data_IF_435102687779
#
_entry.id   IF_435102687779
#
_cell.length_a   1.000
_cell.length_b   1.000
_cell.length_c   1.000
_cell.angle_alpha   90.00
_cell.angle_beta   90.00
_cell.angle_gamma   90.00
#
_symmetry.space_group_name_H-M   'P 1'
#
loop_
_entity.id
_entity.type
_entity.pdbx_description
1 polymer ?
#
# COMPACT_ATOMS: atom_id res chain seq x y z
N UNK A 1 7.62 3.85 -2.22
CA UNK A 1 9.04 3.55 -1.37
C UNK A 1 10.22 3.95 -2.67
N UNK A 2 10.27 3.76 -3.76
CA UNK A 2 10.76 4.44 -4.87
C UNK A 2 10.78 5.89 -4.83
N UNK A 3 9.60 6.57 -4.56
CA UNK A 3 9.49 8.03 -4.81
C UNK A 3 10.25 8.80 -3.68
N UNK A 4 9.90 8.44 -2.63
CA UNK A 4 10.18 8.84 -1.00
C UNK A 4 11.85 8.72 -1.02
N UNK A 5 12.39 7.61 -1.58
CA UNK A 5 14.15 7.29 -1.99
C UNK A 5 14.55 8.77 -2.83
N UNK A 6 14.11 8.83 -3.66
CA UNK A 6 14.39 9.53 -5.12
C UNK A 6 14.07 11.33 -3.97
N UNK A 7 12.98 11.35 -3.61
CA UNK A 7 13.09 12.77 -2.81
C UNK A 7 13.96 13.12 -1.66
N UNK A 8 14.98 12.03 -0.89
CA UNK A 8 16.00 11.96 -0.21
C UNK A 8 17.20 11.92 -0.57
N UNK A 9 17.03 11.79 -1.57
CA UNK A 9 18.84 11.87 -2.40
C UNK A 9 19.65 12.61 -2.12
N UNK A 10 18.98 14.20 -2.59
CA UNK A 10 19.89 15.13 -1.71
C UNK A 10 20.16 14.92 -0.13
N UNK A 11 19.65 14.34 0.51
CA UNK A 11 19.87 14.01 2.27
C UNK A 11 20.26 13.24 2.43
N UNK A 12 20.96 12.18 1.23
CA UNK A 12 21.56 11.25 1.67
C UNK A 12 22.99 11.79 1.87
N UNK A 13 23.77 10.57 2.66
CA UNK A 13 25.11 10.87 3.37
C UNK A 13 26.09 10.61 1.75
N UNK A 14 25.73 10.11 1.14
CA UNK A 14 26.13 9.76 -0.42
C UNK A 14 25.54 10.42 -1.58
N UNK A 15 26.37 10.82 -2.30
CA UNK A 15 25.75 11.60 -3.87
C UNK A 15 25.40 10.31 -4.95
N UNK A 16 24.25 10.20 -5.01
CA UNK A 16 23.65 9.04 -6.24
C UNK A 16 23.22 9.96 -7.26
N UNK A 17 23.00 9.71 -8.32
CA UNK A 17 22.37 9.94 -9.69
C UNK A 17 21.53 8.27 -10.17
N UNK A 18 20.25 8.52 -10.20
CA UNK A 18 19.61 7.17 -10.66
C UNK A 18 19.95 7.28 -12.10
N UNK A 19 20.40 6.17 -12.74
CA UNK A 19 20.21 5.38 -14.00
C UNK A 19 18.90 5.01 -14.45
N UNK A 20 18.29 3.96 -13.98
CA UNK A 20 17.49 3.21 -14.57
C UNK A 20 16.65 2.91 -13.20
N UNK A 21 15.29 2.46 -13.02
CA UNK A 21 14.41 2.06 -12.42
C UNK A 21 13.71 1.14 -13.01
N UNK A 22 13.60 -0.72 -12.66
CA UNK A 22 12.74 -1.67 -13.76
C UNK A 22 12.04 -2.47 -12.77
N UNK A 23 11.56 -3.28 -13.32
CA UNK A 23 10.58 -4.11 -12.97
C UNK A 23 11.53 -5.88 -13.31
N UNK A 24 12.77 -5.43 -12.39
CA UNK A 24 13.61 -6.96 -13.08
C UNK A 24 14.58 -6.76 -11.57
N UNK A 25 14.94 -7.39 -11.58
CA UNK A 25 16.62 -7.89 -9.93
C UNK A 25 17.99 -7.06 -10.81
N UNK A 26 18.28 -6.74 -9.99
CA UNK A 26 18.07 -5.68 -8.91
C UNK A 26 17.13 -4.50 -9.18
N UNK A 27 16.08 -3.88 -8.96
CA UNK A 27 15.24 -3.15 -8.94
C UNK A 27 15.81 -1.73 -9.62
N UNK A 28 16.65 -1.36 -9.03
CA UNK A 28 17.60 0.18 -9.62
C UNK A 28 18.74 0.46 -9.70
N UNK A 29 19.52 0.92 -10.77
CA UNK A 29 20.77 0.84 -11.22
C UNK A 29 20.99 2.23 -10.82
N UNK A 30 22.44 3.01 -9.91
CA UNK A 30 21.97 4.39 -9.99
C UNK A 30 24.09 4.47 -10.19
N UNK A 31 24.56 5.83 -10.07
CA UNK A 31 25.52 5.60 -10.36
C UNK A 31 25.79 6.63 -8.81
N UNK A 32 26.86 6.25 -7.94
CA UNK A 32 27.30 6.84 -6.57
C UNK A 32 28.80 7.47 -7.07
N UNK A 33 28.97 9.00 -6.91
CA UNK A 33 30.15 9.38 -6.82
C UNK A 33 30.93 9.51 -5.80
N UNK A 34 32.20 9.32 -6.18
CA UNK A 34 33.14 8.74 -5.01
C UNK A 34 33.70 10.55 -4.62
N UNK A 35 34.98 10.52 -3.88
CA UNK A 35 35.25 11.79 -3.63
C UNK A 35 36.42 12.59 -4.45
N UNK A 36 37.47 11.27 -5.04
CA UNK A 36 37.91 10.96 -6.10
C UNK A 36 37.60 11.67 -7.48
N UNK A 37 36.01 11.98 -7.64
CA UNK A 37 35.40 12.56 -9.11
C UNK A 37 34.78 11.21 -10.03
N UNK A 38 35.54 9.56 -9.15
CA UNK A 38 35.04 8.44 -9.93
C UNK A 38 33.56 8.22 -9.91
N UNK A 39 33.00 7.33 -10.88
CA UNK A 39 31.47 6.77 -10.22
C UNK A 39 31.72 5.42 -10.17
N UNK A 40 31.04 4.97 -9.34
CA UNK A 40 30.50 3.45 -9.34
C UNK A 40 29.28 3.04 -9.86
N UNK A 41 29.10 2.03 -10.32
CA UNK A 41 27.48 1.51 -10.25
C UNK A 41 27.11 0.96 -9.01
N UNK A 42 26.09 1.16 -8.77
CA UNK A 42 25.24 0.83 -7.11
C UNK A 42 24.08 0.30 -7.82
N UNK A 43 23.97 -1.18 -7.53
CA UNK A 43 22.61 -1.67 -7.88
C UNK A 43 21.99 -2.31 -6.44
N UNK A 44 20.81 -1.74 -6.84
CA UNK A 44 20.35 -1.10 -5.99
C UNK A 44 18.67 -2.23 -5.37
N UNK A 45 18.45 -2.75 -4.66
CA UNK A 45 16.95 -3.72 -4.41
C UNK A 45 16.25 -2.44 -3.24
N UNK A 46 15.00 -2.87 -3.64
CA UNK A 46 13.82 -1.85 -2.85
C UNK A 46 12.71 -3.38 -2.06
N UNK A 47 13.00 -3.07 -0.69
CA UNK A 47 11.79 -3.61 0.18
C UNK A 47 11.35 -3.08 1.13
N UNK A 48 10.37 -3.28 1.25
CA UNK A 48 9.41 -3.30 2.28
C UNK A 48 10.12 -3.61 3.75
N UNK A 49 10.65 -4.37 4.04
CA UNK A 49 11.26 -5.08 5.29
C UNK A 49 12.78 -5.59 4.31
N UNK A 50 13.79 -5.35 5.21
CA UNK A 50 15.28 -5.87 4.76
C UNK A 50 14.61 -7.38 4.70
N UNK A 51 14.45 -7.99 5.50
CA UNK A 51 14.17 -9.44 5.44
C UNK A 51 13.55 -9.98 4.13
N UNK A 52 12.66 -9.15 3.39
CA UNK A 52 12.00 -9.44 2.44
C UNK A 52 12.93 -9.63 1.24
N UNK A 53 13.95 -8.82 1.06
CA UNK A 53 15.19 -9.60 0.12
C UNK A 53 15.46 -11.09 0.08
N UNK A 54 15.47 -11.55 1.38
CA UNK A 54 16.02 -12.96 2.01
C UNK A 54 14.92 -13.73 1.31
N UNK A 55 13.67 -13.77 1.38
CA UNK A 55 12.58 -14.22 1.47
C UNK A 55 12.04 -14.21 -0.36
N UNK A 56 12.58 -13.53 -1.10
CA UNK A 56 12.31 -13.13 -2.51
C UNK A 56 13.61 -14.36 -3.18
N UNK A 57 14.37 -14.48 -2.37
CA UNK A 57 15.81 -15.41 -2.42
C UNK A 57 16.43 -14.60 -3.59
N UNK A 58 16.45 -13.17 -3.53
CA UNK A 58 17.62 -12.39 -4.19
C UNK A 58 18.92 -12.82 -3.76
N UNK A 59 19.77 -12.70 -5.31
CA UNK A 59 21.37 -13.13 -5.26
C UNK A 59 22.21 -11.92 -4.53
N UNK A 60 22.24 -11.79 -3.34
CA UNK A 60 22.95 -10.95 -2.72
C UNK A 60 24.80 -10.14 -3.25
N UNK A 61 24.96 -11.20 -4.51
CA UNK A 61 26.47 -10.66 -4.73
C UNK A 61 25.32 -9.82 -6.13
N UNK A 62 24.49 -9.80 -6.55
CA UNK A 62 24.18 -8.77 -7.09
C UNK A 62 23.36 -7.68 -7.20
N UNK A 63 23.83 -7.77 -5.71
CA UNK A 63 22.94 -6.21 -5.29
C UNK A 63 24.09 -5.67 -3.96
N UNK A 64 24.21 -4.36 -4.08
CA UNK A 64 25.10 -3.40 -3.93
C UNK A 64 24.56 -2.54 -2.57
N UNK A 65 23.34 -2.62 -2.74
CA UNK A 65 22.50 -1.55 -1.19
C UNK A 65 21.32 -2.02 -1.15
N UNK A 66 20.46 -2.57 -0.45
CA UNK A 66 19.05 -2.99 0.10
C UNK A 66 18.48 -1.19 0.55
N UNK A 67 17.80 -0.88 -0.13
CA UNK A 67 16.81 0.65 0.19
C UNK A 67 15.63 -0.20 0.65
N UNK A 68 15.66 -0.28 2.69
CA UNK A 68 14.03 -0.41 2.22
C UNK A 68 13.17 0.37 3.88
N UNK A 69 11.61 -0.12 3.82
CA UNK A 69 11.50 1.19 4.73
C UNK A 69 12.16 0.95 6.05
N UNK A 70 12.02 -0.72 6.60
CA UNK A 70 12.33 -0.92 7.90
C UNK A 70 13.73 -2.28 7.75
N UNK A 71 14.25 -1.95 8.33
CA UNK A 71 15.66 -2.74 8.78
C UNK A 71 15.53 -3.65 9.71
N UNK A 72 14.67 -4.73 9.35
CA UNK A 72 14.67 -6.01 10.93
C UNK A 72 15.89 -6.93 10.03
N UNK A 73 16.02 -6.70 9.82
CA UNK A 73 17.69 -7.97 9.48
C UNK A 73 18.88 -7.91 10.34
N UNK A 74 19.09 -8.91 10.87
CA UNK A 74 20.57 -9.03 11.70
C UNK A 74 21.54 -9.28 10.88
N UNK A 75 22.75 -8.85 11.05
CA UNK A 75 24.17 -9.85 10.27
C UNK A 75 24.07 -9.98 9.06
N UNK A 76 23.72 -9.17 7.89
CA UNK A 76 23.70 -9.19 6.90
C UNK A 76 24.52 -8.67 5.96
N UNK A 77 25.08 -9.43 4.67
CA UNK A 77 26.60 -8.62 3.99
C UNK A 77 25.96 -7.77 3.01
N UNK A 78 24.72 -7.55 2.71
CA UNK A 78 24.62 -6.33 1.64
C UNK A 78 24.34 -5.11 2.83
N UNK A 79 24.82 -4.31 2.43
CA UNK A 79 24.50 -2.70 2.89
C UNK A 79 22.88 -2.30 2.95
N UNK A 80 22.24 -1.51 4.31
CA UNK A 80 21.00 -1.33 4.08
C UNK A 80 20.76 0.50 4.53
N UNK A 81 19.90 0.76 3.82
CA UNK A 81 19.57 1.78 3.51
C UNK A 81 17.94 1.90 4.41
N UNK A 82 17.86 2.14 5.71
CA UNK A 82 16.10 2.44 5.98
C UNK A 82 15.92 3.58 5.73
N UNK A 83 14.84 3.81 5.26
CA UNK A 83 14.18 5.39 5.13
C UNK A 83 13.36 5.51 5.85
N UNK A 84 12.93 4.70 7.26
CA UNK A 84 11.92 5.34 8.24
C UNK A 84 12.96 5.97 9.36
N UNK A 85 14.09 5.61 9.52
CA UNK A 85 15.16 6.18 10.25
C UNK A 85 15.86 7.04 10.01
N UNK A 86 16.24 7.15 8.30
CA UNK A 86 16.75 8.42 7.83
C UNK A 86 15.53 9.71 7.97
N UNK A 87 14.43 9.41 7.36
CA UNK A 87 13.28 10.27 7.64
C UNK A 87 13.05 10.92 9.06
N UNK A 88 13.23 10.24 10.16
CA UNK A 88 13.40 10.24 11.55
C UNK A 88 14.17 11.05 11.85
N UNK A 89 15.37 10.96 11.42
CA UNK A 89 16.83 11.60 11.91
C UNK A 89 16.75 13.37 11.10
N UNK A 90 15.98 13.68 9.74
CA UNK A 90 16.16 15.03 9.25
C UNK A 90 15.08 15.95 9.78
N UNK A 91 16.03 16.57 10.18
CA UNK A 91 15.40 18.35 10.87
C UNK A 91 16.22 19.43 9.15
N UNK A 92 14.53 20.15 9.10
CA UNK A 92 13.20 19.80 9.23
C UNK A 92 12.26 18.22 9.19
N UNK A 93 11.55 18.23 9.61
CA UNK A 93 10.67 16.46 9.05
C UNK A 93 10.75 16.52 7.13
N UNK A 94 10.83 15.74 7.01
CA UNK A 94 10.36 15.97 5.46
C UNK A 94 9.30 15.49 5.26
N UNK A 95 8.76 14.42 5.82
CA UNK A 95 6.94 14.29 6.48
C UNK A 95 6.43 14.45 7.25
N UNK A 96 5.49 15.24 7.39
CA UNK A 96 4.73 15.54 7.88
C UNK A 96 3.34 14.69 8.26
N UNK A 97 3.00 13.39 9.29
CA UNK A 97 2.19 13.02 9.13
C UNK A 97 1.09 14.17 9.75
N UNK A 98 0.03 14.20 9.02
CA UNK A 98 -0.68 14.97 9.69
C UNK A 98 -1.78 14.30 10.57
N UNK A 99 -2.00 15.25 11.85
CA UNK A 99 -2.72 14.46 13.13
C UNK A 99 -3.81 14.23 12.66
N UNK A 100 -4.35 14.55 11.23
CA UNK A 100 -5.96 14.27 11.03
C UNK A 100 -5.62 13.27 9.91
N UNK A 101 -6.45 12.45 10.51
CA UNK A 101 -6.80 10.95 9.50
C UNK A 101 -7.52 12.30 8.17
N UNK A 102 -6.96 11.50 7.22
CA UNK A 102 -7.67 11.82 5.71
C UNK A 102 -8.59 12.14 5.52
N UNK A 103 -9.82 11.03 6.60
CA UNK A 103 -11.19 10.83 6.27
C UNK A 103 -11.25 10.47 7.96
N UNK A 104 -12.31 10.41 8.39
CA UNK A 104 -13.27 9.48 9.74
C UNK A 104 -13.09 8.65 9.19
N UNK A 105 -13.05 7.73 10.28
CA UNK A 105 -14.21 6.52 9.87
C UNK A 105 -15.87 6.53 9.98
N UNK A 106 -15.93 5.97 9.03
CA UNK A 106 -17.30 5.98 8.79
C UNK A 106 -18.13 4.65 8.46
N UNK A 107 -18.83 4.30 9.30
CA UNK A 107 -19.30 3.08 9.13
C UNK A 107 -20.46 3.09 8.57
N UNK A 108 -21.37 2.82 7.53
CA UNK A 108 -22.69 2.72 6.82
C UNK A 108 -23.84 2.22 7.28
N UNK A 109 -24.63 3.16 7.68
CA UNK A 109 -26.17 1.97 7.52
C UNK A 109 -26.94 2.46 6.40
N UNK A 110 -27.65 1.15 6.46
CA UNK A 110 -28.24 1.18 5.18
C UNK A 110 -29.26 2.84 4.91
N UNK A 111 -29.63 3.53 5.66
CA UNK A 111 -30.20 4.66 6.10
C UNK A 111 -28.93 5.84 5.06
N UNK A 112 -28.25 5.75 5.81
CA UNK A 112 -26.55 6.61 5.29
C UNK A 112 -26.30 6.33 4.17
N UNK A 113 -26.00 5.04 3.97
CA UNK A 113 -25.63 4.78 2.16
C UNK A 113 -26.37 5.23 1.16
N UNK A 114 -27.82 5.00 1.45
CA UNK A 114 -28.91 5.67 0.32
C UNK A 114 -29.24 6.77 0.71
N UNK A 115 -28.67 7.72 1.47
CA UNK A 115 -28.63 9.09 1.30
C UNK A 115 -27.53 9.63 0.56
N UNK A 116 -26.29 8.90 1.04
CA UNK A 116 -24.96 9.24 0.24
C UNK A 116 -24.86 8.91 -1.61
N UNK A 117 -26.31 7.91 -2.05
CA UNK A 117 -26.18 7.02 -3.14
C UNK A 117 -26.71 8.16 -4.38
N UNK A 118 -25.81 8.33 -5.16
CA UNK A 118 -26.77 9.25 -6.46
C UNK A 118 -28.14 8.94 -6.86
N UNK A 119 -28.47 9.72 -7.07
CA UNK A 119 -30.50 9.54 -7.00
C UNK A 119 -30.74 8.72 -8.31
N UNK A 120 -29.94 8.46 -9.38
CA UNK A 120 -30.14 7.73 -10.24
C UNK A 120 -29.54 5.66 -10.19
N UNK A 121 -29.09 5.81 -9.12
CA UNK A 121 -28.44 4.53 -8.34
C UNK A 121 -29.75 3.89 -7.67
N UNK A 122 -30.51 5.02 -6.56
CA UNK A 122 -31.00 4.77 -5.42
C UNK A 122 -31.72 3.53 -5.29
N UNK A 123 -32.99 3.95 -6.77
CA UNK A 123 -33.40 2.79 -6.27
C UNK A 123 -32.83 1.03 -6.83
N UNK A 124 -32.36 1.18 -8.17
CA UNK A 124 -31.85 0.03 -8.31
C UNK A 124 -30.53 -0.55 -6.84
N UNK A 125 -30.28 0.18 -5.96
CA UNK A 125 -29.88 0.01 -4.42
C UNK A 125 -30.82 -0.43 -3.74
N UNK A 126 -32.27 0.03 -3.75
CA UNK A 126 -33.38 -0.43 -2.86
C UNK A 126 -33.50 -1.90 -3.54
N UNK A 127 -33.86 -2.20 -4.67
CA UNK A 127 -34.25 -3.19 -5.27
C UNK A 127 -33.00 -4.97 -5.15
N UNK A 128 -31.88 -4.27 -5.26
CA UNK A 128 -30.97 -5.01 -5.56
C UNK A 128 -30.81 -5.76 -4.05
N UNK A 129 -30.90 -4.55 -2.66
CA UNK A 129 -30.99 -5.35 -1.33
C UNK A 129 -31.83 -6.00 -0.97
N UNK A 130 -33.02 -5.50 -1.12
CA UNK A 130 -34.86 -6.50 -1.33
C UNK A 130 -34.39 -7.35 -1.83
N UNK A 131 -34.05 -7.58 -2.92
CA UNK A 131 -33.42 -9.12 -4.01
C UNK A 131 -32.80 -10.05 -3.01
N UNK A 132 -31.32 -9.49 -2.17
CA UNK A 132 -30.60 -9.94 -1.36
C UNK A 132 -31.26 -10.34 -0.20
N UNK A 133 -31.93 -9.67 0.47
CA UNK A 133 -32.78 -10.30 1.62
C UNK A 133 -33.80 -11.66 1.77
N UNK A 134 -34.33 -11.60 0.14
CA UNK A 134 -35.13 -12.70 0.06
C UNK A 134 -34.14 -14.21 -0.01
N UNK A 135 -32.75 -14.03 0.05
CA UNK A 135 -31.56 -14.97 -0.11
C UNK A 135 -31.49 -15.38 1.40
N UNK A 136 -32.03 -14.44 2.48
CA UNK A 136 -31.88 -14.63 4.27
C UNK A 136 -32.21 -15.70 4.93
N UNK A 137 -31.74 -16.72 5.07
CA UNK A 137 -30.84 -17.62 5.66
C UNK A 137 -29.02 -17.91 5.37
N UNK A 138 -28.53 -17.89 4.15
CA UNK A 138 -27.64 -18.58 2.75
C UNK A 138 -27.06 -16.53 3.43
N UNK A 139 -27.65 -15.69 2.71
CA UNK A 139 -26.91 -14.39 2.58
C UNK A 139 -26.77 -13.18 3.90
N UNK A 140 -26.34 -12.48 3.89
CA UNK A 140 -25.77 -11.39 4.89
C UNK A 140 -25.58 -10.09 3.90
N UNK A 141 -26.28 -9.37 4.46
CA UNK A 141 -25.75 -7.93 3.63
C UNK A 141 -25.01 -6.85 4.59
N UNK A 142 -23.99 -6.48 4.29
CA UNK A 142 -23.17 -6.03 5.23
C UNK A 142 -22.93 -4.56 4.57
N UNK A 143 -22.93 -3.66 5.20
CA UNK A 143 -22.54 -2.09 4.73
C UNK A 143 -21.03 -1.88 5.07
N UNK A 144 -20.30 -1.47 4.30
CA UNK A 144 -19.10 -0.56 4.64
C UNK A 144 -18.69 -0.01 5.61
N UNK A 145 -17.70 -0.17 6.16
CA UNK A 145 -16.85 0.44 7.16
C UNK A 145 -15.54 1.50 6.87
N UNK A 146 -15.73 1.93 5.52
CA UNK A 146 -14.64 2.47 4.33
C UNK A 146 -14.61 4.24 4.62
N UNK A 147 -13.31 4.44 4.47
CA UNK A 147 -13.49 5.86 4.75
C UNK A 147 -13.67 6.72 3.90
N UNK A 148 -13.66 5.92 2.55
CA UNK A 148 -13.77 7.17 1.69
C UNK A 148 -15.30 6.82 0.24
N UNK A 149 -15.60 5.84 0.68
CA UNK A 149 -16.61 5.40 -0.73
C UNK A 149 -17.74 4.24 0.03
N UNK A 150 -18.98 4.78 0.38
CA UNK A 150 -20.13 4.11 1.12
C UNK A 150 -20.49 2.93 0.09
N UNK A 151 -20.77 1.57 0.85
CA UNK A 151 -20.70 0.61 0.08
C UNK A 151 -21.85 -0.52 0.99
N UNK A 152 -22.24 -1.15 0.21
CA UNK A 152 -22.85 -2.48 0.66
C UNK A 152 -22.20 -3.76 0.16
N UNK A 153 -22.35 -5.03 0.89
CA UNK A 153 -21.92 -6.21 0.37
C UNK A 153 -23.08 -7.28 0.27
N UNK A 154 -22.74 -8.58 -0.26
CA UNK A 154 -24.00 -9.72 0.24
C UNK A 154 -22.15 -10.58 0.62
N UNK A 155 -22.82 -11.07 1.68
CA UNK A 155 -21.81 -12.17 2.13
C UNK A 155 -22.24 -13.37 2.75
N UNK A 156 -21.79 -14.56 2.50
CA UNK A 156 -22.29 -15.93 3.03
C UNK A 156 -21.47 -15.93 4.09
N UNK A 157 -21.46 -17.02 5.09
CA UNK A 157 -21.50 -17.51 6.22
C UNK A 157 -20.96 -18.93 5.91
N UNK A 158 -19.62 -19.59 5.92
CA UNK A 158 -19.19 -20.59 5.84
C UNK A 158 -19.60 -21.64 6.93
N UNK A 159 -19.78 -22.94 6.72
CA UNK A 159 -19.85 -23.91 8.13
C UNK A 159 -18.67 -23.79 8.74
N UNK A 160 -17.16 -23.35 8.23
CA UNK A 160 -16.37 -23.26 8.79
C UNK A 160 -16.16 -21.36 9.85
N UNK A 161 -16.77 -21.60 9.91
CA UNK A 161 -16.76 -20.06 10.38
C UNK A 161 -16.58 -18.51 9.64
N UNK A 162 -15.81 -18.91 8.38
CA UNK A 162 -15.18 -17.68 7.77
C UNK A 162 -16.26 -17.41 6.74
N UNK A 163 -16.14 -15.74 6.46
CA UNK A 163 -17.33 -15.37 5.71
C UNK A 163 -16.78 -15.37 4.18
N UNK A 164 -17.55 -15.14 3.20
CA UNK A 164 -16.77 -14.74 1.97
C UNK A 164 -18.12 -13.69 0.85
N UNK A 165 -17.48 -12.65 0.60
CA UNK A 165 -18.34 -11.54 -0.10
C UNK A 165 -18.73 -12.46 -1.52
N UNK A 166 -20.21 -12.50 -1.71
CA UNK A 166 -20.23 -12.52 -3.20
C UNK A 166 -20.33 -11.77 -4.04
N UNK A 167 -20.47 -10.59 -3.82
CA UNK A 167 -20.55 -9.31 -4.40
C UNK A 167 -20.61 -7.85 -3.57
N UNK A 168 -20.22 -6.72 -4.25
CA UNK A 168 -19.99 -5.48 -3.24
C UNK A 168 -20.36 -4.35 -4.47
N UNK A 169 -21.08 -3.47 -3.70
CA UNK A 169 -21.65 -2.33 -4.47
C UNK A 169 -21.10 -0.83 -3.66
N UNK A 170 -20.85 -0.05 -4.52
CA UNK A 170 -20.22 1.34 -4.57
C UNK A 170 -21.56 2.11 -4.39
N UNK A 171 -22.03 2.90 -3.93
CA UNK A 171 -22.87 4.28 -3.79
C UNK A 171 -22.90 4.62 -5.23
N UNK A 172 -21.84 5.02 -5.78
CA UNK A 172 -21.91 5.34 -7.16
C UNK A 172 -22.35 4.25 -8.53
N UNK A 173 -22.31 2.78 -7.72
CA UNK A 173 -22.93 1.67 -8.97
C UNK A 173 -21.85 0.80 -9.20
N UNK A 174 -20.39 1.41 -9.00
CA UNK A 174 -19.48 0.39 -9.07
C UNK A 174 -19.35 -0.62 -8.68
N UNK A 175 -19.65 -1.98 -9.46
CA UNK A 175 -19.80 -3.48 -8.60
C UNK A 175 -18.13 -4.05 -8.50
N UNK A 176 -17.99 -4.90 -7.80
CA UNK A 176 -16.85 -5.93 -7.19
C UNK A 176 -16.88 -7.08 -6.48
N UNK A 177 -16.49 -8.20 -7.14
CA UNK A 177 -16.53 -9.43 -6.14
C UNK A 177 -15.45 -10.03 -5.69
#
# INVERSE_FOLDING_TARGET
>A
MVTLFGLLLPRLPYRLLINEVREAFPDCLAWKFEEDGERKLLRIEFELKASNFVNHTHDPDGCDLIVCWEDDLWDFKVPRLALSSLVASLAPPVIQSPDKVKYPPQVWTEESFLQAAPPEFQQNHIDLLQWGRKLAPQCTVVFGEGNQFPSWSFAVKLRTGKKITLLGVYAEGTVWV
#
